data_IF_243991177428
#
_entry.id   IF_243991177428
#
_cell.length_a   1.000
_cell.length_b   1.000
_cell.length_c   1.000
_cell.angle_alpha   90.00
_cell.angle_beta   90.00
_cell.angle_gamma   90.00
#
_symmetry.space_group_name_H-M   'P 1'
#
loop_
_entity.id
_entity.type
_entity.pdbx_description
1 polymer ?
#
# COMPACT_ATOMS: atom_id res chain seq x y z
N UNK A 1 -59.52 15.92 30.05
CA UNK A 1 -58.62 16.46 29.11
C UNK A 1 -57.11 16.39 29.61
N UNK A 2 -56.89 16.14 30.81
CA UNK A 2 -56.02 15.57 31.41
C UNK A 2 -55.27 14.23 31.06
N UNK A 3 -56.03 13.82 30.16
CA UNK A 3 -55.12 12.35 29.46
C UNK A 3 -54.44 12.83 28.68
N UNK A 4 -54.96 13.94 27.94
CA UNK A 4 -54.56 14.30 26.29
C UNK A 4 -53.10 14.63 26.42
N UNK A 5 -52.31 15.21 27.66
CA UNK A 5 -51.11 15.62 28.23
C UNK A 5 -49.94 14.88 28.36
N UNK A 6 -50.99 13.61 29.20
CA UNK A 6 -49.71 12.25 29.30
C UNK A 6 -49.08 11.48 28.44
N UNK A 7 -49.90 11.45 27.22
CA UNK A 7 -49.90 10.63 25.70
C UNK A 7 -48.06 11.89 25.29
N UNK A 8 -48.30 13.18 25.12
CA UNK A 8 -47.15 13.56 24.35
C UNK A 8 -45.89 13.19 25.46
N UNK A 9 -45.76 13.46 26.17
CA UNK A 9 -45.04 13.08 27.62
C UNK A 9 -44.15 12.67 27.43
N UNK A 10 -45.09 11.24 27.45
CA UNK A 10 -44.34 10.24 27.67
C UNK A 10 -43.84 9.05 26.08
N UNK A 11 -44.13 9.77 25.16
CA UNK A 11 -43.51 9.96 23.49
C UNK A 11 -42.38 10.84 23.87
N UNK A 12 -42.18 11.85 24.30
CA UNK A 12 -41.02 12.73 24.11
C UNK A 12 -39.95 11.87 24.70
N UNK A 13 -40.16 11.82 25.93
CA UNK A 13 -39.00 10.94 27.08
C UNK A 13 -38.86 9.71 26.22
N UNK A 14 -39.47 9.41 25.81
CA UNK A 14 -38.40 7.72 25.39
C UNK A 14 -37.91 7.73 24.08
N UNK A 15 -38.73 8.97 22.67
CA UNK A 15 -37.68 9.61 21.77
C UNK A 15 -36.17 10.31 22.05
N UNK A 16 -35.98 11.13 22.72
CA UNK A 16 -34.77 11.13 23.28
C UNK A 16 -33.35 10.34 24.16
N UNK A 17 -34.04 9.37 24.51
CA UNK A 17 -33.09 8.58 24.90
C UNK A 17 -32.56 7.69 23.98
N UNK A 18 -33.37 6.93 23.12
CA UNK A 18 -32.91 6.14 21.73
C UNK A 18 -31.97 6.96 20.76
N UNK A 19 -32.57 8.29 20.72
CA UNK A 19 -32.04 8.75 19.08
C UNK A 19 -30.56 9.53 19.85
N UNK A 20 -30.09 9.81 20.54
CA UNK A 20 -28.53 10.04 20.84
C UNK A 20 -27.69 8.96 20.81
N UNK A 21 -28.37 7.62 21.55
CA UNK A 21 -27.52 7.11 21.72
C UNK A 21 -27.40 5.77 20.04
N UNK A 22 -28.45 5.99 18.99
CA UNK A 22 -28.28 5.78 17.81
C UNK A 22 -27.47 6.65 16.80
N UNK A 23 -27.81 7.79 17.48
CA UNK A 23 -26.16 8.51 16.50
C UNK A 23 -25.28 8.68 17.05
N UNK A 24 -25.13 8.44 18.07
CA UNK A 24 -23.44 8.06 18.28
C UNK A 24 -23.09 6.63 17.58
N UNK A 25 -23.72 5.97 17.54
CA UNK A 25 -23.41 4.83 16.96
C UNK A 25 -23.02 5.14 15.47
N UNK A 26 -23.98 5.66 14.55
CA UNK A 26 -23.97 6.07 13.16
C UNK A 26 -22.30 6.97 12.94
N UNK A 27 -22.38 7.38 13.85
CA UNK A 27 -21.27 8.26 13.97
C UNK A 27 -19.94 7.37 13.99
N UNK A 28 -20.04 6.77 15.09
CA UNK A 28 -18.51 5.49 15.08
C UNK A 28 -18.57 5.40 13.90
N UNK A 29 -19.50 4.63 13.56
CA UNK A 29 -19.54 3.73 11.74
C UNK A 29 -18.97 4.23 10.91
N UNK A 30 -19.15 5.45 10.97
CA UNK A 30 -19.02 6.10 9.84
C UNK A 30 -17.58 6.82 10.10
N UNK A 31 -17.06 7.38 11.34
CA UNK A 31 -15.44 7.18 11.13
C UNK A 31 -14.86 6.16 10.93
N UNK A 32 -15.03 4.86 11.18
CA UNK A 32 -14.65 4.07 11.25
C UNK A 32 -14.43 3.28 9.58
N UNK A 33 -15.47 3.36 8.76
CA UNK A 33 -16.05 2.99 7.47
C UNK A 33 -14.87 4.34 6.44
N UNK A 34 -15.30 5.56 7.21
CA UNK A 34 -13.94 6.65 6.53
C UNK A 34 -12.55 6.25 6.98
N UNK A 35 -12.32 6.21 8.12
CA UNK A 35 -10.88 5.06 8.21
C UNK A 35 -10.42 4.06 7.55
N UNK A 36 -11.25 3.23 7.45
CA UNK A 36 -11.00 2.01 6.28
C UNK A 36 -11.07 2.26 4.77
N UNK A 37 -12.06 3.39 4.50
CA UNK A 37 -11.34 3.58 2.84
C UNK A 37 -10.25 4.45 2.71
N UNK A 38 -10.12 5.26 3.70
CA UNK A 38 -8.71 5.76 4.16
C UNK A 38 -6.82 5.09 3.99
N UNK A 39 -7.34 3.93 5.10
CA UNK A 39 -6.37 2.95 5.05
C UNK A 39 -6.17 2.13 3.64
N UNK A 40 -7.46 1.71 3.12
CA UNK A 40 -7.42 0.92 1.85
C UNK A 40 -6.89 1.61 0.47
N UNK A 41 -6.92 3.23 0.51
CA UNK A 41 -6.09 3.98 -0.70
C UNK A 41 -4.69 3.86 -0.48
N UNK A 42 -4.34 4.01 0.93
CA UNK A 42 -3.12 4.25 1.49
C UNK A 42 -2.50 2.89 0.93
N UNK A 43 -2.83 1.79 1.49
CA UNK A 43 -2.66 0.34 1.03
C UNK A 43 -2.37 -0.04 -0.61
N UNK A 44 -3.53 0.62 -1.38
CA UNK A 44 -3.34 0.80 -3.11
C UNK A 44 -2.45 1.14 -3.53
N UNK A 45 -2.15 2.75 -2.83
CA UNK A 45 -1.47 3.23 -3.31
C UNK A 45 0.89 2.98 -3.42
N UNK A 46 0.40 2.13 -1.71
CA UNK A 46 2.10 1.75 -1.26
C UNK A 46 1.84 0.58 -2.69
N UNK A 47 1.19 -0.42 -2.56
CA UNK A 47 1.16 -1.47 -3.29
C UNK A 47 1.90 -1.57 -5.16
N UNK A 48 1.25 -0.16 -5.05
CA UNK A 48 1.30 0.40 -6.97
C UNK A 48 3.55 1.25 -6.69
N UNK A 49 3.24 1.39 -5.80
CA UNK A 49 4.74 1.80 -5.72
C UNK A 49 5.68 0.88 -5.70
N UNK A 50 5.37 -0.25 -4.44
CA UNK A 50 6.18 -1.03 -4.32
C UNK A 50 6.54 -2.38 -6.04
N UNK A 51 5.38 -2.28 -6.15
CA UNK A 51 5.44 -3.55 -7.88
C UNK A 51 5.96 -2.52 -8.85
N UNK A 52 6.31 -0.76 -8.59
CA UNK A 52 6.80 0.07 -9.91
C UNK A 52 8.55 -0.16 -9.23
N UNK A 53 8.44 -0.09 -8.03
CA UNK A 53 9.98 -0.07 -7.63
C UNK A 53 10.93 -1.94 -7.72
N UNK A 54 9.67 -2.73 -7.56
CA UNK A 54 10.22 -4.23 -8.31
C UNK A 54 10.64 -4.36 -9.59
N UNK A 55 10.08 -3.58 -9.95
CA UNK A 55 10.11 -3.58 -11.34
C UNK A 55 11.34 -3.11 -12.17
N UNK A 56 11.39 -1.59 -11.44
CA UNK A 56 12.53 -0.98 -11.24
C UNK A 56 14.01 -1.72 -10.95
N UNK A 57 14.11 -2.55 -10.30
CA UNK A 57 15.01 -3.63 -9.17
C UNK A 57 15.25 -4.19 -9.95
N UNK A 58 14.30 -5.21 -10.72
CA UNK A 58 14.47 -6.07 -11.98
C UNK A 58 14.90 -5.77 -12.85
N UNK A 59 14.98 -4.49 -13.52
CA UNK A 59 15.44 -4.14 -14.87
C UNK A 59 16.58 -3.87 -14.28
N UNK A 60 17.27 -3.14 -13.24
CA UNK A 60 18.59 -2.11 -12.91
C UNK A 60 19.76 -4.14 -12.37
N UNK A 61 19.22 -5.31 -12.01
CA UNK A 61 19.28 -6.23 -11.77
C UNK A 61 19.99 -6.74 -13.27
N UNK A 62 19.21 -6.82 -14.13
CA UNK A 62 19.29 -7.31 -15.56
C UNK A 62 20.29 -6.59 -16.17
N UNK A 63 20.89 -5.29 -15.88
CA UNK A 63 21.58 -4.70 -16.52
C UNK A 63 23.30 -4.51 -16.03
N UNK A 64 22.71 -5.13 -14.45
CA UNK A 64 24.04 -4.81 -13.75
C UNK A 64 24.27 -6.40 -14.42
N UNK A 65 23.61 -7.31 -14.00
CA UNK A 65 24.41 -9.22 -14.66
C UNK A 65 24.82 -9.00 -15.99
N UNK A 66 24.36 -8.29 -17.01
CA UNK A 66 25.04 -8.17 -18.33
C UNK A 66 26.12 -7.29 -18.69
N UNK A 67 26.39 -5.91 -17.71
CA UNK A 67 27.88 -5.10 -17.64
C UNK A 67 28.40 -6.39 -16.86
N UNK A 68 28.38 -7.47 -15.68
CA UNK A 68 29.18 -8.12 -15.11
C UNK A 68 29.82 -8.63 -16.58
N UNK A 69 28.91 -9.77 -17.28
CA UNK A 69 28.68 -11.04 -18.25
C UNK A 69 30.01 -9.94 -19.32
N UNK A 70 29.78 -8.74 -19.69
CA UNK A 70 30.71 -8.45 -20.18
C UNK A 70 31.89 -8.09 -19.78
N UNK A 71 32.10 -7.82 -19.09
CA UNK A 71 33.25 -7.28 -18.22
C UNK A 71 34.01 -8.43 -18.33
N UNK A 72 33.55 -9.54 -17.58
CA UNK A 72 33.85 -11.21 -17.56
C UNK A 72 34.21 -11.39 -19.28
N UNK A 73 33.77 -11.44 -20.05
CA UNK A 73 34.19 -11.68 -21.20
C UNK A 73 35.55 -11.35 -21.65
N UNK A 74 35.46 -9.70 -21.36
CA UNK A 74 36.64 -8.69 -21.87
C UNK A 74 37.95 -9.04 -21.07
N UNK A 75 37.91 -9.33 -19.73
CA UNK A 75 38.62 -10.04 -18.74
C UNK A 75 39.38 -11.19 -19.75
N UNK A 76 38.40 -12.38 -20.01
CA UNK A 76 38.31 -13.45 -20.54
C UNK A 76 39.65 -13.16 -21.81
N UNK A 77 39.32 -12.39 -22.72
CA UNK A 77 39.55 -12.68 -24.09
C UNK A 77 41.14 -11.77 -23.89
N UNK A 78 41.31 -10.89 -23.09
CA UNK A 78 42.53 -9.94 -22.47
C UNK A 78 43.29 -10.96 -21.79
N UNK A 79 42.85 -11.82 -21.33
CA UNK A 79 43.83 -12.58 -20.78
C UNK A 79 44.50 -13.86 -21.43
N UNK A 80 43.33 -14.05 -22.09
CA UNK A 80 44.08 -15.02 -23.31
C UNK A 80 44.69 -14.54 -25.15
N UNK A 81 44.77 -13.30 -24.94
CA UNK A 81 45.71 -12.88 -25.47
C UNK A 81 47.03 -12.57 -25.04
N UNK A 82 47.53 -12.09 -23.83
CA UNK A 82 48.30 -11.97 -22.49
C UNK A 82 48.80 -13.44 -22.70
N UNK A 83 48.18 -14.43 -23.19
CA UNK A 83 48.57 -15.92 -22.39
C UNK A 83 49.28 -16.55 -24.54
N UNK A 84 48.63 -15.73 -25.25
CA UNK A 84 49.27 -15.71 -27.03
C UNK A 84 50.69 -15.22 -26.85
N UNK A 85 50.48 -14.11 -26.70
CA UNK A 85 51.85 -13.63 -26.30
C UNK A 85 52.77 -13.98 -25.73
N UNK A 86 52.53 -14.49 -24.58
CA UNK A 86 53.57 -15.03 -23.50
C UNK A 86 54.18 -16.50 -24.42
N UNK A 87 53.50 -17.28 -24.58
CA UNK A 87 54.05 -18.05 -25.43
C UNK A 87 54.41 -18.26 -26.89
N UNK A 88 54.41 -16.82 -27.25
CA UNK A 88 54.92 -16.39 -28.66
C UNK A 88 56.25 -16.22 -28.49
N UNK A 89 56.73 -15.72 -27.18
CA UNK A 89 58.22 -14.90 -26.65
C UNK A 89 58.78 -15.89 -26.33
#
# INVERSE_FOLDING_TARGET
>A
MTARTAIPIVTESSQPSVTPVAEKLIQTLEAKVADLIALARDLNAENRALKARTAELQRERKELLERHRQASEHVDNTLARLRKIEGNS
#
